data_IF_899698639111
#
_entry.id   IF_899698639111
#
_cell.length_a   1.000
_cell.length_b   1.000
_cell.length_c   1.000
_cell.angle_alpha   90.00
_cell.angle_beta   90.00
_cell.angle_gamma   90.00
#
_symmetry.space_group_name_H-M   'P 1'
#
loop_
_entity.id
_entity.type
_entity.pdbx_description
1 polymer ?
#
# COMPACT_ATOMS: atom_id res chain seq x y z
N UNK A 1 -2.67 9.82 -9.35
CA UNK A 1 -1.42 9.48 -9.59
C UNK A 1 -0.29 9.52 -8.93
N UNK A 2 0.44 8.40 -8.64
CA UNK A 2 1.31 8.10 -7.93
C UNK A 2 2.72 8.03 -9.18
N UNK A 3 4.02 8.32 -8.68
CA UNK A 3 5.40 8.02 -9.13
C UNK A 3 5.44 7.94 -10.38
N UNK A 4 5.03 6.38 -10.46
CA UNK A 4 5.44 5.62 -11.89
C UNK A 4 4.09 5.23 -12.59
N UNK A 5 3.03 5.23 -12.02
CA UNK A 5 2.19 5.20 -12.44
C UNK A 5 0.47 5.40 -11.67
N UNK A 6 -0.39 5.40 -12.02
CA UNK A 6 -1.99 5.59 -12.57
C UNK A 6 -2.52 4.72 -11.41
N UNK A 7 -2.76 4.44 -10.43
CA UNK A 7 -2.69 3.12 -9.88
C UNK A 7 -4.37 3.03 -9.85
N UNK A 8 -5.39 1.97 -10.17
CA UNK A 8 -6.70 1.34 -10.13
C UNK A 8 -7.63 2.01 -8.38
N UNK A 9 -6.99 2.28 -7.52
CA UNK A 9 -7.02 2.60 -6.61
C UNK A 9 -5.78 3.00 -4.95
N UNK A 10 -5.81 3.81 -4.27
CA UNK A 10 -5.23 3.75 -3.26
C UNK A 10 -5.84 3.97 -1.90
N UNK A 11 -5.39 3.27 -0.62
CA UNK A 11 -6.31 3.61 0.50
C UNK A 11 -6.36 5.19 1.03
N UNK A 12 -4.82 5.95 1.11
CA UNK A 12 -4.05 6.89 1.58
C UNK A 12 -4.78 8.05 0.66
N UNK A 13 -4.82 7.89 -0.43
CA UNK A 13 -5.32 8.88 -1.07
C UNK A 13 -6.90 8.78 -1.27
N UNK A 14 -7.52 7.87 -1.07
CA UNK A 14 -9.21 7.85 -0.53
C UNK A 14 -9.21 8.46 0.81
N UNK A 15 -8.68 8.15 1.78
CA UNK A 15 -8.79 8.50 3.13
C UNK A 15 -8.97 10.36 3.37
N UNK A 16 -7.60 10.97 2.13
CA UNK A 16 -7.52 11.99 1.78
C UNK A 16 -8.36 13.00 1.35
N UNK A 17 -8.85 12.62 0.67
CA UNK A 17 -10.06 12.91 -0.51
C UNK A 17 -11.26 13.22 0.53
N UNK A 18 -11.22 12.32 0.88
CA UNK A 18 -12.61 12.46 1.92
C UNK A 18 -12.88 13.16 2.94
N UNK A 19 -11.09 13.15 3.51
CA UNK A 19 -11.10 14.28 4.45
C UNK A 19 -11.09 16.06 3.99
N UNK A 20 -10.28 15.93 3.20
CA UNK A 20 -10.84 17.37 2.18
C UNK A 20 -12.16 17.51 2.16
N UNK A 21 -12.70 16.96 1.61
CA UNK A 21 -14.46 17.03 1.16
C UNK A 21 -15.16 17.52 2.58
N UNK A 22 -14.95 16.94 3.45
CA UNK A 22 -15.90 17.61 4.63
C UNK A 22 -14.91 18.71 4.85
N UNK A 23 -13.89 18.69 5.40
CA UNK A 23 -13.17 19.59 6.33
C UNK A 23 -13.19 20.81 5.45
N UNK A 24 -13.34 20.83 4.08
CA UNK A 24 -13.32 21.93 2.91
C UNK A 24 -14.80 22.57 3.24
N UNK A 25 -15.51 21.62 3.60
CA UNK A 25 -17.06 21.74 3.01
C UNK A 25 -17.82 21.66 1.68
N UNK A 26 -16.76 21.24 1.05
CA UNK A 26 -17.23 20.95 -0.24
C UNK A 26 -18.28 19.55 -0.44
N UNK A 27 -18.50 19.39 0.73
CA UNK A 27 -19.73 18.22 0.83
C UNK A 27 -20.01 18.50 2.03
N UNK A 28 -21.39 18.21 2.94
CA UNK A 28 -22.02 18.67 4.01
C UNK A 28 -20.99 17.19 5.29
N UNK A 29 -20.78 18.10 6.40
CA UNK A 29 -20.12 17.44 7.33
C UNK A 29 -21.73 17.28 7.92
N UNK A 30 -21.54 15.77 8.47
CA UNK A 30 -22.55 15.73 9.75
C UNK A 30 -21.87 14.53 10.96
N UNK A 31 -22.29 15.41 11.64
CA UNK A 31 -21.57 14.01 13.34
C UNK A 31 -22.64 13.22 14.05
N UNK A 32 -22.62 12.60 14.61
CA UNK A 32 -20.71 12.03 14.64
C UNK A 32 -20.25 11.25 13.44
N UNK A 33 -21.00 10.98 12.34
CA UNK A 33 -20.98 10.05 11.29
C UNK A 33 -21.37 10.94 10.01
N UNK A 34 -20.30 10.89 8.90
CA UNK A 34 -20.79 11.06 7.53
C UNK A 34 -20.34 9.84 6.50
N UNK A 35 -22.05 9.34 5.87
CA UNK A 35 -21.61 8.25 4.90
C UNK A 35 -21.59 8.75 3.54
N UNK A 36 -20.62 8.53 2.57
CA UNK A 36 -20.84 8.86 1.07
C UNK A 36 -20.28 7.96 0.18
N UNK A 37 -20.16 8.33 -1.17
CA UNK A 37 -19.57 7.36 -1.96
C UNK A 37 -18.83 8.40 -2.70
N UNK A 38 -17.43 7.67 -2.73
CA UNK A 38 -16.64 8.28 -3.74
C UNK A 38 -16.76 7.19 -5.16
N UNK A 39 -15.74 7.85 -6.20
CA UNK A 39 -15.65 6.61 -7.41
C UNK A 39 -14.17 7.23 -7.99
N UNK A 40 -13.42 5.70 -7.69
CA UNK A 40 -12.19 5.63 -8.36
C UNK A 40 -12.19 4.56 -9.65
N UNK A 41 -11.28 4.55 -10.34
CA UNK A 41 -10.94 3.87 -11.51
C UNK A 41 -11.75 2.33 -11.07
N UNK A 42 -11.10 1.82 -10.10
CA UNK A 42 -11.85 0.61 -9.27
C UNK A 42 -13.44 0.37 -9.32
N UNK A 43 -13.56 1.68 -9.25
CA UNK A 43 -15.46 1.78 -9.20
C UNK A 43 -15.69 2.44 -8.01
N UNK A 44 -16.95 2.18 -7.65
CA UNK A 44 -17.48 3.18 -6.06
C UNK A 44 -16.96 2.50 -4.76
N UNK A 45 -16.58 3.41 -4.09
CA UNK A 45 -16.03 3.08 -2.56
C UNK A 45 -17.38 3.66 -1.80
N UNK A 46 -17.29 2.97 -0.91
CA UNK A 46 -18.29 3.57 0.42
C UNK A 46 -17.31 3.94 1.64
N UNK A 47 -17.48 5.19 1.62
CA UNK A 47 -16.61 6.00 3.18
C UNK A 47 -17.76 6.09 4.08
N UNK A 48 -17.26 6.10 5.16
CA UNK A 48 -18.02 6.14 6.63
C UNK A 48 -16.71 6.92 7.32
N UNK A 49 -17.18 8.21 7.86
CA UNK A 49 -16.25 9.11 8.15
C UNK A 49 -16.82 9.41 9.57
N UNK A 50 -16.21 9.35 10.50
CA UNK A 50 -16.13 10.16 11.60
C UNK A 50 -15.78 11.17 11.81
N UNK A 51 -17.01 12.06 12.49
CA UNK A 51 -16.59 13.56 12.54
C UNK A 51 -16.81 13.98 13.86
N UNK A 52 -16.26 15.05 15.01
CA UNK A 52 -16.22 15.47 15.48
C UNK A 52 -15.62 17.07 15.55
N UNK A 53 -16.57 17.88 16.33
CA UNK A 53 -16.04 19.51 16.45
C UNK A 53 -15.09 19.93 14.87
N UNK A 54 -16.15 19.58 13.63
CA UNK A 54 -16.09 19.88 12.06
C UNK A 54 -14.54 19.57 12.09
N UNK A 55 -14.23 18.24 12.31
CA UNK A 55 -12.72 17.77 11.78
C UNK A 55 -13.29 16.10 11.85
N UNK A 56 -12.59 15.57 10.40
CA UNK A 56 -12.47 14.73 10.20
C UNK A 56 -11.98 13.76 11.90
N UNK A 57 -11.75 12.60 12.12
CA UNK A 57 -11.12 12.07 13.43
C UNK A 57 -10.53 10.24 12.44
N UNK A 58 -11.84 9.79 11.89
CA UNK A 58 -11.19 8.84 11.02
C UNK A 58 -12.06 8.04 9.68
N UNK A 59 -11.30 7.70 8.60
CA UNK A 59 -12.30 7.55 7.46
C UNK A 59 -12.24 5.61 7.29
N UNK A 60 -13.24 5.28 7.20
CA UNK A 60 -13.15 3.45 7.11
C UNK A 60 -14.09 3.48 5.78
N UNK A 61 -13.16 2.78 4.75
CA UNK A 61 -14.04 2.30 3.56
C UNK A 61 -13.56 0.76 3.75
N UNK A 62 -14.77 0.44 2.83
CA UNK A 62 -14.82 -1.13 2.05
C UNK A 62 -14.25 -1.01 1.06
N UNK A 63 -12.82 -2.14 1.01
CA UNK A 63 -12.41 -2.21 -0.13
C UNK A 63 -12.66 -3.20 -1.34
N UNK A 64 -11.92 -2.82 -2.71
CA UNK A 64 -12.24 -4.45 -3.57
C UNK A 64 -11.48 -5.38 -2.67
N UNK A 65 -12.45 -7.17 -3.61
CA UNK A 65 -11.97 -8.26 -2.83
C UNK A 65 -10.66 -8.20 -2.76
N UNK A 66 -9.91 -8.87 -2.02
CA UNK A 66 -8.31 -9.07 -1.52
C UNK A 66 -8.54 -10.84 -1.63
N UNK A 67 -7.09 -11.25 -2.02
CA UNK A 67 -6.61 -12.46 -2.19
C UNK A 67 -5.31 -12.75 -2.22
N UNK A 68 -5.17 -13.97 -1.62
CA UNK A 68 -3.91 -14.87 -2.05
C UNK A 68 -3.51 -15.30 -3.18
N UNK A 69 -2.51 -14.87 -4.01
CA UNK A 69 -2.09 -15.55 -5.22
C UNK A 69 -0.89 -16.38 -5.12
N UNK A 70 -0.16 -16.59 -4.05
CA UNK A 70 1.14 -17.46 -3.82
C UNK A 70 1.43 -17.27 -1.71
N UNK A 71 1.42 -18.35 -1.68
CA UNK A 71 1.97 -18.44 -0.50
C UNK A 71 3.10 -19.14 -0.07
N UNK A 72 3.73 -18.44 0.89
CA UNK A 72 5.34 -19.07 1.27
C UNK A 72 5.90 -19.61 -0.17
N UNK A 73 5.47 -18.78 -0.84
CA UNK A 73 6.63 -19.10 -2.32
C UNK A 73 8.55 -18.86 -1.81
N UNK A 74 8.89 -19.83 -2.38
CA UNK A 74 10.57 -19.31 -2.06
C UNK A 74 10.88 -19.10 -3.46
N UNK A 75 11.80 -18.06 -3.72
CA UNK A 75 12.13 -16.96 -4.77
C UNK A 75 13.45 -17.31 -4.58
N UNK A 76 14.70 -17.53 -5.86
CA UNK A 76 16.14 -16.83 -5.40
C UNK A 76 16.26 -15.46 -5.86
N UNK A 77 16.73 -14.76 -5.11
CA UNK A 77 16.92 -13.31 -5.19
C UNK A 77 18.18 -12.84 -4.81
N UNK A 78 19.15 -12.64 -6.00
CA UNK A 78 20.52 -12.19 -6.67
C UNK A 78 20.54 -11.39 -5.03
N UNK A 79 21.86 -11.45 -4.61
CA UNK A 79 22.42 -10.30 -3.85
C UNK A 79 21.75 -10.63 -2.13
N UNK A 80 20.40 -11.57 -2.28
CA UNK A 80 20.15 -11.67 -1.20
C UNK A 80 19.85 -13.18 -0.67
N UNK A 81 20.32 -14.28 -1.28
CA UNK A 81 19.86 -15.79 -1.12
C UNK A 81 18.39 -15.80 -1.81
N UNK A 82 17.50 -17.32 -1.06
CA UNK A 82 16.43 -17.54 -0.79
C UNK A 82 15.66 -16.77 0.09
N UNK A 83 14.72 -16.21 -0.58
CA UNK A 83 13.70 -15.81 0.57
C UNK A 83 12.17 -15.89 -0.05
N UNK A 84 11.78 -16.60 1.10
CA UNK A 84 10.31 -17.02 1.86
C UNK A 84 9.14 -15.85 1.54
N UNK A 85 8.02 -15.66 0.66
CA UNK A 85 7.59 -14.58 0.00
C UNK A 85 6.12 -15.30 0.36
N UNK A 86 5.04 -14.17 0.37
CA UNK A 86 3.31 -14.48 0.05
C UNK A 86 3.48 -13.34 -1.61
N UNK A 87 2.35 -13.97 -2.03
CA UNK A 87 2.21 -12.75 -3.08
C UNK A 87 0.50 -12.09 -2.61
N UNK A 88 0.13 -11.21 -2.51
CA UNK A 88 -1.39 -10.83 -2.05
C UNK A 88 -1.91 -9.93 -3.22
N UNK A 89 -3.17 -9.66 -3.82
CA UNK A 89 -3.75 -8.78 -4.09
C UNK A 89 -4.96 -8.29 -3.24
N UNK A 90 -4.40 -6.88 -2.65
CA UNK A 90 -5.58 -5.79 -2.05
C UNK A 90 -6.22 -4.70 -2.98
N UNK A 91 -5.87 -4.31 -4.59
CA UNK A 91 -6.14 -3.59 -5.21
C UNK A 91 -4.83 -3.45 -6.35
N UNK A 92 -4.03 -3.99 -5.72
CA UNK A 92 -3.19 -4.38 -6.52
C UNK A 92 -2.26 -5.36 -5.89
N UNK A 93 -1.00 -6.25 -7.07
CA UNK A 93 -0.42 -7.52 -6.57
C UNK A 93 1.13 -6.97 -5.51
N UNK A 94 0.81 -7.23 -4.95
CA UNK A 94 2.07 -7.44 -3.65
C UNK A 94 2.56 -8.48 -3.53
N UNK A 95 4.34 -8.64 -3.56
CA UNK A 95 5.36 -9.07 -3.39
C UNK A 95 5.63 -8.89 -1.51
N UNK A 96 5.13 -10.05 -0.58
CA UNK A 96 5.30 -9.63 1.03
C UNK A 96 6.22 -10.60 1.46
N UNK A 97 7.31 -10.00 2.22
CA UNK A 97 8.16 -10.65 2.92
C UNK A 97 8.30 -10.27 4.12
N UNK A 98 8.17 -11.48 5.20
CA UNK A 98 9.02 -11.22 6.43
C UNK A 98 9.80 -10.37 6.61
N UNK A 99 10.32 -9.49 7.57
CA UNK A 99 11.41 -9.07 7.55
C UNK A 99 12.07 -9.76 8.39
N UNK A 100 11.83 -10.11 9.38
CA UNK A 100 12.54 -10.95 9.94
C UNK A 100 13.17 -12.15 9.60
N UNK A 101 13.27 -12.23 8.21
CA UNK A 101 14.50 -13.26 7.20
C UNK A 101 15.92 -12.26 7.06
N UNK A 102 15.49 -11.19 7.16
CA UNK A 102 16.68 -10.11 7.45
C UNK A 102 17.29 -9.45 8.31
N UNK A 103 18.60 -10.46 9.13
CA UNK A 103 18.89 -10.33 11.09
C UNK A 103 19.21 -8.59 11.03
N UNK A 104 19.44 -7.94 9.94
CA UNK A 104 20.09 -6.35 10.05
C UNK A 104 19.04 -5.74 9.60
N UNK A 105 17.69 -6.05 9.27
CA UNK A 105 16.94 -5.00 8.99
C UNK A 105 15.55 -4.87 9.57
N UNK A 106 15.40 -4.08 10.10
CA UNK A 106 13.97 -2.94 11.02
C UNK A 106 13.66 -1.93 10.17
N UNK A 107 11.74 -2.30 10.08
CA UNK A 107 11.28 -1.11 9.61
C UNK A 107 10.97 0.12 10.43
N UNK A 108 12.21 0.69 10.43
CA UNK A 108 12.51 2.51 11.00
C UNK A 108 13.04 3.36 9.75
N UNK A 109 12.56 4.57 9.78
CA UNK A 109 13.00 5.76 9.42
C UNK A 109 14.40 5.79 8.63
N UNK A 110 15.48 5.12 9.41
CA UNK A 110 16.60 5.31 9.52
C UNK A 110 17.53 4.20 8.51
N UNK A 111 16.43 3.00 8.80
CA UNK A 111 17.00 2.34 7.73
C UNK A 111 16.27 2.25 5.61
N UNK A 112 15.79 3.40 5.80
CA UNK A 112 15.02 3.87 4.11
C UNK A 112 15.39 3.33 3.26
N UNK A 113 16.85 3.92 2.97
CA UNK A 113 17.82 3.04 2.11
C UNK A 113 17.70 1.19 1.98
N UNK A 114 18.01 0.91 2.85
CA UNK A 114 18.09 -0.52 2.95
C UNK A 114 16.75 -1.17 3.11
N UNK A 115 16.12 -0.39 3.27
CA UNK A 115 14.34 -1.00 3.35
C UNK A 115 14.06 -1.43 1.71
N UNK A 116 14.52 0.07 0.87
CA UNK A 116 14.21 -0.03 -0.39
C UNK A 116 15.00 -1.08 -1.27
N UNK A 117 16.32 -0.92 -1.11
CA UNK A 117 17.18 -1.79 -1.77
C UNK A 117 16.85 -3.59 -1.68
N UNK A 118 16.54 -3.91 -0.12
CA UNK A 118 16.01 -5.19 -0.70
C UNK A 118 14.79 -5.29 -0.65
N UNK A 119 13.83 -4.52 -0.59
CA UNK A 119 12.32 -4.57 -1.65
C UNK A 119 12.41 -3.97 -2.85
N UNK A 120 13.49 -3.81 -3.52
CA UNK A 120 13.45 -3.91 -4.97
C UNK A 120 14.11 -5.07 -5.27
N UNK A 121 15.37 -5.42 -5.09
CA UNK A 121 15.62 -7.02 -5.33
C UNK A 121 14.46 -8.07 -4.86
N UNK A 122 13.86 -8.02 -4.22
CA UNK A 122 12.59 -8.80 -4.02
C UNK A 122 12.06 -8.42 -5.37
N UNK A 123 10.85 -7.45 -5.42
CA UNK A 123 10.03 -7.06 -6.45
C UNK A 123 10.42 -7.88 -7.95
N UNK A 124 11.74 -7.32 -8.05
CA UNK A 124 12.20 -7.74 -9.54
C UNK A 124 12.14 -9.64 -9.04
N UNK A 125 12.92 -10.14 -8.32
CA UNK A 125 12.71 -11.58 -8.58
C UNK A 125 10.99 -12.14 -8.28
N UNK A 126 10.32 -11.49 -7.55
CA UNK A 126 9.12 -11.99 -7.70
C UNK A 126 8.49 -11.56 -8.97
N UNK A 127 8.69 -10.99 -9.54
CA UNK A 127 8.02 -10.81 -11.08
C UNK A 127 8.68 -11.27 -12.28
N UNK A 128 10.16 -11.89 -12.19
CA UNK A 128 10.77 -12.94 -12.95
C UNK A 128 10.41 -14.15 -12.49
N UNK A 129 9.72 -14.33 -10.96
CA UNK A 129 9.79 -16.12 -10.74
C UNK A 129 8.19 -16.59 -10.77
N UNK A 130 7.55 -15.58 -10.32
CA UNK A 130 6.14 -15.80 -9.22
C UNK A 130 4.81 -15.00 -10.74
N UNK A 131 4.35 -15.73 -11.39
CA UNK A 131 3.12 -15.47 -12.12
C UNK A 131 1.85 -15.28 -11.87
N UNK A 132 1.27 -13.92 -11.70
CA UNK A 132 -0.01 -13.77 -10.96
C UNK A 132 -1.12 -13.26 -12.08
N UNK A 133 -2.50 -13.26 -11.82
CA UNK A 133 -3.58 -13.20 -12.78
C UNK A 133 -4.70 -12.87 -12.07
N UNK A 134 -5.05 -11.63 -12.58
CA UNK A 134 -6.13 -11.12 -11.63
C UNK A 134 -7.45 -11.74 -12.75
N UNK A 135 -8.71 -12.15 -12.58
CA UNK A 135 -9.86 -12.53 -13.79
C UNK A 135 -10.42 -10.94 -14.00
N UNK A 136 -10.81 -9.87 -13.75
CA UNK A 136 -11.06 -8.90 -14.28
C UNK A 136 -9.84 -7.63 -14.74
N UNK A 137 -8.61 -7.91 -14.61
CA UNK A 137 -7.15 -7.12 -14.75
C UNK A 137 -6.62 -7.90 -15.57
N UNK A 138 -6.50 -8.78 -16.65
CA UNK A 138 -5.42 -9.57 -17.23
C UNK A 138 -3.74 -9.21 -17.17
N UNK A 139 -3.82 -7.54 -17.67
CA UNK A 139 -2.64 -7.26 -18.08
C UNK A 139 -1.84 -6.44 -16.70
N UNK A 140 -2.66 -6.90 -15.30
CA UNK A 140 -1.75 -6.40 -13.70
C UNK A 140 -0.94 -7.46 -13.27
N UNK A 141 0.29 -7.23 -13.29
CA UNK A 141 1.43 -7.81 -12.48
C UNK A 141 2.05 -7.65 -11.15
N UNK A 142 2.55 -7.88 -10.62
CA UNK A 142 3.10 -7.67 -9.12
C UNK A 142 3.95 -6.64 -9.53
N UNK A 143 3.76 -5.50 -9.07
CA UNK A 143 3.96 -3.80 -9.25
C UNK A 143 4.76 -3.56 -7.93
N UNK A 144 4.48 -4.02 -6.66
CA UNK A 144 4.50 -3.25 -5.02
C UNK A 144 5.37 -4.21 -4.44
N UNK A 145 6.12 -4.36 -3.68
CA UNK A 145 7.05 -4.47 -2.53
C UNK A 145 6.67 -4.65 -1.24
N UNK A 146 6.46 -5.58 -0.43
CA UNK A 146 6.42 -5.04 1.16
C UNK A 146 6.81 -6.12 2.10
N UNK A 147 7.92 -4.96 2.50
CA UNK A 147 8.47 -5.84 4.06
C UNK A 147 7.61 -5.88 5.50
N UNK A 148 6.83 -6.54 5.80
CA UNK A 148 5.91 -6.75 6.81
C UNK A 148 6.52 -7.51 7.78
N UNK A 149 6.27 -7.47 9.41
CA UNK A 149 6.79 -7.74 10.37
C UNK A 149 5.99 -7.45 11.55
N UNK A 150 5.78 -8.82 12.63
CA UNK A 150 4.79 -8.58 14.12
C UNK A 150 5.73 -7.31 14.47
N UNK A 151 5.25 -6.74 15.49
CA UNK A 151 5.93 -5.71 16.75
C UNK A 151 5.75 -5.94 18.08
N UNK A 152 6.35 -6.76 18.39
CA UNK A 152 5.97 -6.80 20.25
C UNK A 152 5.73 -5.77 21.48
N UNK A 153 4.80 -5.75 21.77
CA UNK A 153 4.71 -4.94 22.63
C UNK A 153 4.22 -3.59 21.92
N UNK A 154 4.08 -3.19 21.26
CA UNK A 154 3.26 -1.91 20.22
C UNK A 154 1.73 -2.32 20.16
N UNK A 155 0.77 -1.55 20.27
CA UNK A 155 -0.51 -1.33 20.03
C UNK A 155 -0.77 -1.91 18.36
N UNK A 156 0.24 -1.49 17.42
CA UNK A 156 -0.39 -1.89 16.07
C UNK A 156 -0.62 -3.69 16.10
N UNK A 157 0.34 -4.29 16.45
CA UNK A 157 0.77 -5.68 16.62
C UNK A 157 1.74 -6.08 15.20
N UNK A 158 1.34 -5.32 13.65
CA UNK A 158 1.98 -5.51 12.80
C UNK A 158 2.95 -4.35 12.15
N UNK A 159 3.84 -4.49 11.11
CA UNK A 159 4.38 -3.37 10.79
C UNK A 159 4.59 -3.35 9.36
N UNK A 160 4.28 -2.10 8.36
CA UNK A 160 4.64 -2.80 7.12
C UNK A 160 5.63 -1.46 6.29
N UNK A 161 6.62 -2.11 5.78
CA UNK A 161 7.35 -0.91 5.04
C UNK A 161 6.63 -1.24 3.89
N UNK A 162 6.07 -0.74 2.62
CA UNK A 162 5.94 -1.00 1.11
C UNK A 162 6.70 0.44 0.25
N UNK A 163 7.02 -0.18 -0.33
CA UNK A 163 8.29 0.39 -1.93
C UNK A 163 7.04 0.19 -2.95
N UNK A 164 6.88 1.49 -3.45
CA UNK A 164 6.98 1.63 -4.69
C UNK A 164 8.13 2.14 -5.31
N UNK A 165 8.70 0.89 -6.56
CA UNK A 165 10.23 1.27 -7.04
C UNK A 165 10.28 2.66 -7.96
N UNK A 166 10.98 3.72 -8.39
CA UNK A 166 11.31 4.43 -8.59
C UNK A 166 11.65 4.48 -9.97
N UNK A 167 11.40 3.13 -10.47
CA UNK A 167 12.07 2.74 -12.04
C UNK A 167 12.28 0.82 -12.38
N UNK A 168 12.35 0.64 -13.46
CA UNK A 168 12.86 -0.50 -13.66
C UNK A 168 13.89 -1.17 -12.69
N UNK A 169 14.21 -2.22 -12.02
CA UNK A 169 15.19 -2.69 -11.13
C UNK A 169 16.01 -4.15 -12.35
N UNK A 170 17.65 -3.85 -12.32
CA UNK A 170 18.31 -4.70 -12.42
C UNK A 170 19.71 -5.10 -11.47
N UNK A 171 19.39 -6.42 -11.84
CA UNK A 171 20.19 -7.41 -10.60
C UNK A 171 21.93 -6.91 -10.79
N UNK A 172 22.09 -6.22 -11.63
CA UNK A 172 23.55 -6.08 -11.92
C UNK A 172 23.58 -4.81 -11.61
N UNK A 173 23.00 -3.58 -11.69
CA UNK A 173 23.24 -2.22 -11.43
C UNK A 173 22.85 -1.74 -9.90
N UNK A 174 23.27 -1.57 -8.67
CA UNK A 174 23.11 -0.52 -8.01
C UNK A 174 22.29 0.10 -7.74
N UNK A 175 22.85 1.18 -8.55
CA UNK A 175 21.58 2.45 -8.99
C UNK A 175 20.23 2.33 -9.30
N UNK A 176 20.35 1.52 -9.38
CA UNK A 176 17.96 0.86 -9.62
C UNK A 176 17.66 0.36 -8.31
N UNK A 177 18.28 0.14 -7.22
CA UNK A 177 17.97 -0.72 -6.00
C UNK A 177 17.44 0.33 -5.37
N UNK A 178 16.38 1.23 -5.48
CA UNK A 178 16.18 2.32 -5.19
C UNK A 178 14.33 2.06 -5.34
N UNK A 179 13.87 3.14 -4.42
CA UNK A 179 12.40 3.55 -4.22
C UNK A 179 11.91 4.56 -3.48
N UNK A 180 10.40 4.57 -3.01
CA UNK A 180 9.94 5.22 -2.68
C UNK A 180 8.94 4.56 -1.74
N UNK A 181 9.37 4.73 -0.02
CA UNK A 181 8.48 4.48 0.91
C UNK A 181 7.06 4.77 0.81
N UNK A 182 6.22 3.93 1.27
CA UNK A 182 5.06 4.49 1.45
C UNK A 182 5.04 4.95 2.81
N UNK A 183 4.38 5.99 3.13
CA UNK A 183 4.45 7.00 4.81
C UNK A 183 3.55 6.71 5.60
N UNK A 184 2.65 6.20 5.22
CA UNK A 184 1.29 5.58 5.93
C UNK A 184 1.68 3.68 5.51
N UNK A 185 0.90 3.42 6.53
CA UNK A 185 0.76 2.21 6.44
C UNK A 185 0.50 1.13 5.50
N UNK A 186 -0.17 2.15 4.25
CA UNK A 186 -0.61 1.42 2.81
C UNK A 186 -1.96 0.81 3.00
N UNK A 187 -3.11 1.67 2.22
CA UNK A 187 -4.39 0.53 2.67
C UNK A 187 -4.74 -0.83 1.92
N UNK A 188 -3.75 -0.39 0.77
CA UNK A 188 -3.88 -1.92 -0.43
C UNK A 188 -3.01 -2.81 -0.16
N UNK A 189 -1.63 -2.61 0.54
CA UNK A 189 -0.71 -3.06 1.03
C UNK A 189 -1.15 -4.16 2.38
N UNK A 190 -2.13 -3.85 3.81
CA UNK A 190 -2.69 -4.42 4.61
C UNK A 190 -3.91 -4.91 4.15
N UNK A 191 -4.49 -4.53 2.91
CA UNK A 191 -5.54 -5.77 2.08
C UNK A 191 -4.97 -6.82 1.67
N UNK A 192 -3.81 -7.01 0.94
CA UNK A 192 -3.01 -8.14 0.35
C UNK A 192 -2.72 -8.78 2.00
N UNK A 193 -1.83 -8.10 2.72
CA UNK A 193 -1.33 -8.68 3.89
C UNK A 193 -2.29 -9.76 4.45
N UNK A 194 -3.53 -8.64 5.07
CA UNK A 194 -4.72 -9.60 5.71
C UNK A 194 -5.67 -10.78 5.17
N UNK A 195 -5.25 -10.54 3.60
CA UNK A 195 -5.80 -11.27 2.74
C UNK A 195 -4.46 -12.77 2.49
N UNK A 196 -3.46 -12.09 2.93
CA UNK A 196 -2.54 -13.77 2.82
C UNK A 196 -2.33 -14.35 4.51
N UNK A 197 -2.95 -13.87 5.35
CA UNK A 197 -2.90 -13.78 6.50
C UNK A 197 -4.30 -14.81 6.77
N UNK A 198 -5.03 -14.40 6.17
CA UNK A 198 -6.57 -15.29 6.46
C UNK A 198 -6.15 -16.91 5.56
N UNK A 199 -5.72 -16.62 4.31
CA UNK A 199 -5.33 -17.92 3.69
C UNK A 199 -4.56 -18.47 4.41
N UNK A 200 -3.70 -18.52 5.06
CA UNK A 200 -2.74 -19.50 5.80
C UNK A 200 -3.70 -19.12 7.36
N UNK A 201 -5.26 -19.34 7.52
CA UNK A 201 -5.83 -19.00 9.12
C UNK A 201 -4.75 -18.56 10.29
N UNK A 202 -4.47 -17.51 9.70
CA UNK A 202 -3.63 -16.57 10.46
C UNK A 202 -4.38 -15.50 11.12
N UNK A 203 -5.23 -14.83 10.22
CA UNK A 203 -6.53 -13.85 10.78
C UNK A 203 -8.14 -14.59 10.40
N UNK A 204 -8.52 -14.07 11.23
CA UNK A 204 -10.27 -14.40 11.07
C UNK A 204 -10.92 -12.81 10.56
N UNK A 205 -12.02 -13.71 9.44
CA UNK A 205 -13.00 -12.76 9.55
C UNK A 205 -13.53 -12.04 10.65
N UNK A 206 -14.07 -10.50 10.76
CA UNK A 206 -14.09 -9.70 12.25
C UNK A 206 -13.09 -9.54 12.90
N UNK A 207 -11.83 -10.18 13.10
CA UNK A 207 -10.37 -10.04 14.11
C UNK A 207 -9.57 -8.22 13.44
N UNK A 208 -9.77 -7.84 14.80
CA UNK A 208 -9.05 -6.37 14.70
C UNK A 208 -7.75 -6.57 13.88
N UNK A 209 -7.06 -6.26 12.81
CA UNK A 209 -6.02 -5.96 12.10
C UNK A 209 -5.27 -4.48 12.41
N UNK A 210 -4.61 -4.34 13.13
CA UNK A 210 -3.65 -3.33 13.38
C UNK A 210 -2.72 -3.01 12.54
N UNK A 211 -2.04 -2.22 12.39
CA UNK A 211 -0.62 -1.92 11.26
C UNK A 211 -0.20 -0.56 11.94
N UNK A 212 0.80 -0.26 11.70
CA UNK A 212 1.86 1.13 11.62
C UNK A 212 3.20 0.87 10.05
N UNK A 213 3.46 1.82 9.86
CA UNK A 213 4.62 2.57 8.93
C UNK A 213 5.65 2.37 9.67
N UNK A 214 6.60 2.48 8.89
CA UNK A 214 8.21 2.71 9.43
C UNK A 214 8.04 4.02 10.33
N UNK A 215 7.21 4.91 10.75
CA UNK A 215 6.47 6.06 11.26
C UNK A 215 6.18 5.71 12.70
N UNK A 216 5.53 4.84 12.30
CA UNK A 216 4.58 4.56 13.81
C UNK A 216 3.39 5.14 14.15
N UNK A 217 2.58 5.57 12.72
CA UNK A 217 1.49 5.44 12.67
C UNK A 217 0.47 4.99 12.37
N UNK A 218 -0.41 4.40 13.02
CA UNK A 218 -1.59 3.00 13.55
C UNK A 218 -2.26 3.41 12.35
N UNK A 219 -2.96 2.31 11.55
CA UNK A 219 -4.42 2.42 10.69
C UNK A 219 -4.70 0.85 11.55
N UNK A 220 -6.01 1.43 11.15
CA UNK A 220 -7.05 0.02 11.30
C UNK A 220 -7.23 -0.39 10.13
N UNK A 221 -7.58 -1.79 10.00
CA UNK A 221 -8.03 -3.08 9.07
C UNK A 221 -8.92 -4.37 10.34
N UNK A 222 -9.94 -4.93 8.69
CA UNK A 222 -10.63 -5.39 9.58
C UNK A 222 -11.48 -6.92 7.83
N UNK A 223 -11.15 -8.11 8.21
CA UNK A 223 -12.07 -8.46 7.12
C UNK A 223 -13.52 -8.77 7.34
N UNK A 224 -14.20 -8.24 6.82
CA UNK A 224 -15.89 -8.37 6.98
C UNK A 224 -16.59 -9.43 6.36
N UNK A 225 -16.43 -10.15 5.68
CA UNK A 225 -16.62 -11.14 4.83
C UNK A 225 -16.00 -11.83 3.84
N UNK A 226 -15.88 -13.29 3.55
CA UNK A 226 -15.11 -14.28 2.67
C UNK A 226 -16.15 -14.13 1.40
N UNK A 227 -15.40 -14.38 -0.15
CA UNK A 227 -16.15 -14.27 -1.12
C UNK A 227 -14.99 -14.77 -2.20
N UNK A 228 -15.51 -14.72 -3.32
CA UNK A 228 -14.76 -15.40 -4.24
C UNK A 228 -14.41 -14.35 -5.64
N UNK A 229 -13.18 -14.46 -6.18
CA UNK A 229 -12.58 -13.30 -6.95
C UNK A 229 -12.19 -14.52 -8.48
N UNK A 230 -12.94 -14.85 -9.31
CA UNK A 230 -12.39 -16.08 -10.08
C UNK A 230 -12.41 -17.36 -9.36
N UNK A 231 -11.65 -17.98 -9.48
CA UNK A 231 -11.15 -19.14 -8.49
C UNK A 231 -10.72 -18.81 -7.36
N UNK A 232 -10.06 -18.03 -6.81
CA UNK A 232 -9.54 -16.95 -5.89
C UNK A 232 -10.41 -17.55 -4.60
N UNK A 233 -10.10 -17.55 -3.20
CA UNK A 233 -11.03 -17.65 -2.10
C UNK A 233 -10.68 -16.01 -1.73
N UNK A 234 -11.31 -15.21 -1.69
CA UNK A 234 -10.92 -13.57 -1.18
C UNK A 234 -11.85 -13.38 0.31
N UNK A 235 -11.36 -12.33 0.46
CA UNK A 235 -11.99 -11.55 1.56
C UNK A 235 -12.21 -9.94 1.35
N UNK A 236 -13.16 -9.75 1.73
CA UNK A 236 -13.19 -8.02 2.25
C UNK A 236 -12.96 -7.34 3.17
N UNK A 237 -11.78 -6.39 2.54
CA UNK A 237 -11.08 -5.96 3.87
C UNK A 237 -12.03 -4.55 4.22
N UNK A 238 -11.37 -4.16 5.21
CA UNK A 238 -11.96 -2.39 5.81
C UNK A 238 -10.76 -1.68 5.82
N UNK A 239 -10.72 -0.95 5.93
CA UNK A 239 -9.46 0.18 5.76
C UNK A 239 -9.91 1.14 6.55
N UNK A 240 -9.36 1.92 7.81
CA UNK A 240 -9.96 3.28 8.45
C UNK A 240 -8.31 3.83 9.18
N UNK A 241 -8.51 4.86 8.36
CA UNK A 241 -7.24 5.74 9.37
C UNK A 241 -7.65 7.57 9.10
N UNK A 242 -6.37 8.32 9.28
CA UNK A 242 -6.99 9.50 9.54
C UNK A 242 -5.73 10.50 8.29
N UNK A 243 -6.26 11.67 8.15
CA UNK A 243 -5.70 12.75 6.81
C UNK A 243 -5.37 13.77 7.72
N UNK A 244 -4.37 14.81 7.45
CA UNK A 244 -4.61 16.43 7.63
C UNK A 244 -4.28 16.98 6.85
N UNK A 245 -5.24 18.50 6.55
CA UNK A 245 -4.84 19.45 5.50
C UNK A 245 -2.88 20.00 5.80
N UNK A 246 -2.86 19.76 4.88
CA UNK A 246 -1.21 20.12 5.24
C UNK A 246 -1.21 21.99 4.71
N UNK A 247 -2.01 22.29 4.09
CA UNK A 247 -1.73 23.67 3.26
C UNK A 247 -2.51 23.23 2.03
N UNK A 248 -3.42 25.06 1.67
CA UNK A 248 -3.67 25.47 0.49
C UNK A 248 -2.43 25.76 -0.63
N UNK A 249 -2.75 25.37 -1.82
CA UNK A 249 -1.49 25.79 -3.01
C UNK A 249 -2.66 26.14 -4.30
N UNK A 250 -1.59 26.91 -5.02
CA UNK A 250 -2.14 28.01 -6.59
C UNK A 250 -0.42 27.36 -7.56
N UNK A 251 -0.73 26.01 -7.90
CA UNK A 251 0.14 25.77 -8.89
C UNK A 251 -0.46 26.75 -9.89
N UNK A 252 1.55 27.40 -10.90
CA UNK A 252 1.44 27.93 -11.95
C UNK A 252 2.12 27.34 -13.17
N UNK A 253 1.62 27.67 -14.26
CA UNK A 253 2.80 27.00 -15.42
C UNK A 253 2.68 28.15 -15.92
N UNK A 254 4.26 28.99 -16.40
CA UNK A 254 4.33 30.23 -17.04
C UNK A 254 4.85 29.37 -18.59
N UNK A 255 4.05 29.85 -20.18
CA UNK A 255 4.68 29.04 -21.15
C UNK A 255 6.00 29.72 -21.70
N UNK A 256 7.07 30.08 -20.90
CA UNK A 256 8.13 30.27 -21.01
C UNK A 256 8.77 29.60 -19.91
N UNK A 257 8.32 28.75 -19.10
CA UNK A 257 9.47 27.90 -18.19
C UNK A 257 9.75 27.05 -19.30
N UNK A 258 11.44 26.43 -18.68
CA UNK A 258 12.37 25.90 -19.68
C UNK A 258 11.83 24.04 -19.31
N UNK A 259 11.32 23.98 -17.65
CA UNK A 259 10.99 22.48 -17.66
C UNK A 259 9.30 22.32 -17.20
N UNK A 260 8.48 23.09 -18.37
CA UNK A 260 6.84 22.76 -17.87
C UNK A 260 6.57 21.49 -17.68
N UNK A 261 6.96 20.26 -17.83
CA UNK A 261 7.04 18.95 -17.26
C UNK A 261 7.42 18.41 -16.17
N UNK A 262 8.22 19.51 -15.83
CA UNK A 262 9.65 19.56 -14.00
C UNK A 262 10.20 18.25 -14.90
N UNK A 263 10.99 17.57 -14.37
CA UNK A 263 12.49 16.83 -14.11
C UNK A 263 12.72 15.91 -13.64
N UNK A 264 13.59 14.94 -13.61
CA UNK A 264 13.91 14.10 -12.52
C UNK A 264 15.24 14.09 -12.82
N UNK A 265 16.26 13.69 -11.26
CA UNK A 265 17.64 13.23 -11.38
C UNK A 265 17.97 12.38 -10.42
N UNK A 266 18.93 11.60 -10.96
CA UNK A 266 19.42 10.29 -10.42
C UNK A 266 19.50 10.47 -8.94
N UNK A 267 19.83 10.90 -8.43
CA UNK A 267 19.98 11.05 -7.16
C UNK A 267 19.04 10.84 -6.13
N UNK A 268 17.66 11.16 -6.32
CA UNK A 268 16.85 10.99 -5.47
C UNK A 268 15.40 9.68 -6.55
N UNK A 269 15.77 10.18 -7.88
CA UNK A 269 14.38 9.19 -8.89
C UNK A 269 16.02 8.53 -9.81
N UNK A 270 15.41 7.10 -9.71
CA UNK A 270 16.28 6.18 -10.16
C UNK A 270 16.31 6.49 -11.64
N UNK A 271 17.33 6.51 -13.00
CA UNK A 271 17.60 6.91 -13.66
C UNK A 271 16.73 5.54 -14.58
N UNK A 272 16.00 5.91 -15.51
CA UNK A 272 15.23 5.10 -17.01
C UNK A 272 15.98 4.86 -17.55
#
# INVERSE_FOLDING_TARGET
MEQVEYPLMSGGNTISVATVLLETGMIPMLEPVTEFQLESPAGLIGIRAECSNGKVTQVTFKNVPAFAAHLDAVIDVPHLGKVTVDVGWGGMFYVIADVKQFDNLRLVPEMGREITRVSSLILKAAQDQLQVHHPDFPEMGITISQLSGQIDGSPSNWKNAVTVASGPVDFDNPATWTGTLDRCPCGTGMCAKMATLHAKGQLKVDEAFRNESPLGLPWNGRLVEETKVGDYDAVIPTIGGQSWITGFATYVLDPTDPFPNGYTIGDIWAKS
#
